data_IF_691615825088
#
_entry.id   IF_691615825088
#
_cell.length_a   1.000
_cell.length_b   1.000
_cell.length_c   1.000
_cell.angle_alpha   90.00
_cell.angle_beta   90.00
_cell.angle_gamma   90.00
#
_symmetry.space_group_name_H-M   'P 1'
#
loop_
_entity.id
_entity.type
_entity.pdbx_description
1 polymer ?
#
# COMPACT_ATOMS: atom_id res chain seq x y z
N UNK A 1 -8.30 -17.40 -25.50
CA UNK A 1 -7.17 -16.24 -25.75
C UNK A 1 -6.30 -15.69 -24.37
N UNK A 2 -5.30 -16.02 -23.97
CA UNK A 2 -4.64 -15.23 -22.42
C UNK A 2 -4.78 -13.65 -22.77
N UNK A 3 -5.53 -13.25 -21.62
CA UNK A 3 -5.59 -12.04 -20.77
C UNK A 3 -4.41 -11.24 -20.45
N UNK A 4 -4.03 -10.60 -21.67
CA UNK A 4 -2.98 -9.33 -21.25
C UNK A 4 -2.97 -8.65 -20.60
N UNK A 5 -4.19 -8.09 -19.82
CA UNK A 5 -4.33 -7.37 -18.85
C UNK A 5 -3.30 -7.88 -17.20
N UNK A 6 -3.53 -8.78 -17.33
CA UNK A 6 -3.27 -9.85 -16.12
C UNK A 6 -1.47 -10.27 -15.96
N UNK A 7 -1.49 -10.45 -14.80
CA UNK A 7 -0.06 -11.47 -14.57
C UNK A 7 0.00 -12.56 -15.24
N UNK A 8 0.85 -13.01 -15.63
CA UNK A 8 0.20 -14.37 -16.92
C UNK A 8 2.21 -15.17 -16.47
N UNK A 9 1.96 -16.33 -15.98
CA UNK A 9 2.79 -17.39 -15.62
C UNK A 9 2.60 -18.48 -16.88
N UNK A 10 3.11 -18.48 -17.07
CA UNK A 10 3.31 -19.85 -18.54
C UNK A 10 4.43 -20.49 -18.04
N UNK A 11 3.90 -22.25 -18.22
CA UNK A 11 5.28 -22.99 -18.18
C UNK A 11 4.57 -24.06 -19.00
N UNK A 12 5.61 -24.80 -19.52
CA UNK A 12 6.20 -25.75 -19.99
C UNK A 12 7.13 -27.11 -19.21
N UNK A 13 6.12 -28.37 -19.40
CA UNK A 13 6.89 -29.55 -18.40
C UNK A 13 7.27 -30.46 -19.66
N UNK A 14 7.96 -31.44 -19.80
CA UNK A 14 8.19 -32.54 -20.85
C UNK A 14 7.10 -33.12 -19.89
N UNK A 15 7.29 -33.85 -19.15
CA UNK A 15 6.45 -34.58 -17.96
C UNK A 15 5.55 -34.23 -16.91
N UNK A 16 4.23 -34.59 -17.30
CA UNK A 16 2.88 -34.29 -15.85
C UNK A 16 3.09 -34.51 -14.90
N UNK A 17 3.52 -35.67 -14.72
CA UNK A 17 3.82 -36.55 -14.23
C UNK A 17 4.79 -36.29 -12.78
N UNK A 18 5.54 -35.77 -13.18
CA UNK A 18 6.69 -35.39 -12.80
C UNK A 18 6.42 -34.48 -11.22
N UNK A 19 7.09 -34.44 -9.95
CA UNK A 19 7.18 -34.09 -9.17
C UNK A 19 7.46 -32.34 -9.20
N UNK A 20 8.37 -31.78 -10.25
CA UNK A 20 7.88 -30.05 -10.46
C UNK A 20 7.40 -29.58 -11.64
N UNK A 21 5.83 -30.62 -11.80
CA UNK A 21 4.77 -30.29 -12.27
C UNK A 21 3.86 -30.39 -11.46
N UNK A 22 3.90 -31.15 -10.02
CA UNK A 22 3.36 -31.01 -9.00
C UNK A 22 3.53 -30.03 -8.08
N UNK A 23 5.03 -29.48 -8.09
CA UNK A 23 5.09 -28.28 -7.05
C UNK A 23 4.80 -27.19 -7.63
N UNK A 24 4.58 -27.18 -9.20
CA UNK A 24 4.14 -25.56 -9.78
C UNK A 24 2.33 -25.91 -9.34
N UNK A 25 1.47 -26.72 -9.36
CA UNK A 25 0.63 -26.71 -9.47
C UNK A 25 0.35 -26.05 -7.92
N UNK A 26 0.53 -26.86 -6.95
CA UNK A 26 0.87 -26.99 -5.59
C UNK A 26 0.46 -25.22 -5.71
N UNK A 27 1.78 -24.44 -5.79
CA UNK A 27 2.03 -23.07 -5.96
C UNK A 27 1.20 -22.35 -6.62
N UNK A 28 0.63 -22.48 -7.99
CA UNK A 28 -0.37 -21.71 -8.68
C UNK A 28 -1.93 -22.00 -8.03
N UNK A 29 -2.17 -22.96 -7.65
CA UNK A 29 -3.27 -23.28 -6.33
C UNK A 29 -3.19 -21.84 -5.76
N UNK A 30 -2.71 -22.28 -5.35
CA UNK A 30 -2.35 -20.90 -4.22
C UNK A 30 -2.50 -19.49 -4.32
N UNK A 31 -1.81 -18.58 -6.13
CA UNK A 31 -1.95 -17.97 -6.36
C UNK A 31 -2.76 -17.16 -7.53
N UNK A 32 -3.78 -18.15 -7.29
CA UNK A 32 -4.54 -18.61 -8.97
C UNK A 32 -5.60 -17.57 -9.14
N UNK A 33 -5.56 -16.42 -7.79
CA UNK A 33 -6.58 -15.21 -7.91
C UNK A 33 -5.96 -13.74 -8.01
N UNK A 34 -4.54 -14.10 -7.75
CA UNK A 34 -3.39 -13.29 -7.76
C UNK A 34 -2.67 -12.91 -9.44
N UNK A 35 -2.94 -14.53 -9.96
CA UNK A 35 -2.18 -14.35 -11.41
C UNK A 35 -2.70 -15.88 -12.20
N UNK A 36 -2.86 -15.70 -13.66
CA UNK A 36 -3.85 -16.37 -14.75
C UNK A 36 -1.94 -17.28 -15.14
N UNK A 37 -2.65 -18.42 -14.50
CA UNK A 37 -1.72 -19.42 -14.79
C UNK A 37 -1.97 -20.40 -16.31
N UNK A 38 -1.44 -20.88 -16.92
CA UNK A 38 -1.18 -21.58 -18.58
C UNK A 38 0.07 -22.55 -18.18
N UNK A 39 -0.52 -24.04 -18.21
CA UNK A 39 0.55 -25.27 -18.85
C UNK A 39 0.39 -25.01 -20.13
N UNK A 40 1.30 -25.37 -20.99
CA UNK A 40 1.67 -25.93 -22.05
C UNK A 40 2.46 -27.47 -22.06
N UNK A 41 2.67 -27.74 -23.81
CA UNK A 41 3.55 -28.78 -23.85
C UNK A 41 4.38 -28.00 -25.08
N UNK A 42 5.38 -27.92 -25.04
CA UNK A 42 6.43 -27.93 -26.10
C UNK A 42 7.09 -28.91 -26.64
N UNK A 43 7.32 -29.40 -28.18
CA UNK A 43 7.97 -30.46 -28.41
C UNK A 43 9.38 -30.51 -28.46
N UNK A 44 9.93 -29.23 -28.07
CA UNK A 44 11.44 -28.67 -28.22
C UNK A 44 12.01 -29.43 -26.69
N UNK A 45 11.25 -28.80 -26.05
CA UNK A 45 11.40 -29.02 -24.19
C UNK A 45 11.37 -30.61 -24.13
N UNK A 46 10.45 -31.24 -24.71
CA UNK A 46 10.04 -32.33 -24.37
C UNK A 46 11.08 -33.51 -24.84
N UNK A 47 11.37 -33.03 -26.44
CA UNK A 47 12.93 -33.56 -26.81
C UNK A 47 13.52 -33.57 -25.89
N UNK A 48 14.47 -32.44 -25.58
CA UNK A 48 15.12 -32.71 -24.09
C UNK A 48 15.31 -32.95 -22.95
N UNK A 49 13.89 -32.82 -22.46
CA UNK A 49 13.46 -33.33 -21.21
C UNK A 49 13.64 -31.93 -20.86
N UNK A 50 13.72 -31.17 -20.51
CA UNK A 50 13.48 -29.75 -19.68
C UNK A 50 12.06 -28.76 -19.50
N UNK A 51 12.21 -28.31 -18.53
CA UNK A 51 11.30 -28.01 -18.56
C UNK A 51 11.87 -25.87 -18.30
N UNK A 52 10.30 -25.42 -18.58
CA UNK A 52 10.32 -23.88 -18.54
C UNK A 52 9.11 -23.07 -17.48
N UNK A 53 9.59 -22.07 -16.78
CA UNK A 53 8.60 -21.31 -16.86
C UNK A 53 8.98 -19.82 -16.76
N UNK A 54 8.24 -19.33 -17.38
CA UNK A 54 8.04 -18.06 -17.72
C UNK A 54 6.84 -16.97 -17.17
N UNK A 55 7.42 -15.99 -16.77
CA UNK A 55 5.95 -14.91 -16.00
C UNK A 55 6.08 -13.51 -17.40
N UNK A 56 5.17 -12.95 -17.50
CA UNK A 56 4.98 -11.83 -19.06
C UNK A 56 4.44 -10.73 -17.64
N UNK A 57 5.04 -9.76 -17.81
CA UNK A 57 4.99 -8.72 -17.75
C UNK A 57 3.41 -7.99 -17.76
N UNK A 58 2.37 -7.58 -17.46
CA UNK A 58 1.58 -6.98 -18.42
C UNK A 58 1.46 -5.54 -19.06
N UNK A 59 2.21 -4.71 -17.73
CA UNK A 59 2.94 -3.66 -18.02
C UNK A 59 3.98 -2.84 -19.37
N UNK A 60 4.82 -3.87 -19.10
CA UNK A 60 5.95 -3.99 -19.94
C UNK A 60 5.86 -4.91 -21.45
N UNK A 61 5.20 -6.31 -21.05
CA UNK A 61 5.33 -7.09 -22.28
C UNK A 61 6.79 -8.08 -21.82
N UNK A 62 7.46 -7.57 -21.08
CA UNK A 62 9.04 -8.29 -20.88
C UNK A 62 8.66 -9.83 -20.43
N UNK A 63 9.51 -10.59 -20.80
CA UNK A 63 9.29 -12.18 -20.24
C UNK A 63 10.43 -12.54 -19.59
N UNK A 64 10.45 -12.32 -18.28
CA UNK A 64 11.33 -13.20 -17.18
C UNK A 64 11.17 -14.80 -17.06
N UNK A 65 12.11 -15.42 -17.43
CA UNK A 65 12.47 -16.93 -16.91
C UNK A 65 13.09 -17.45 -15.60
N UNK A 66 12.27 -18.49 -15.31
CA UNK A 66 12.46 -18.89 -14.09
C UNK A 66 14.07 -19.50 -14.29
N UNK A 67 14.84 -19.66 -13.50
CA UNK A 67 16.29 -20.21 -13.76
C UNK A 67 16.63 -20.85 -12.15
N UNK A 68 15.71 -21.22 -11.57
CA UNK A 68 15.91 -22.16 -10.50
C UNK A 68 16.12 -23.60 -10.61
N UNK A 69 15.89 -24.57 -9.24
CA UNK A 69 15.58 -25.49 -9.04
C UNK A 69 13.74 -26.16 -9.31
N UNK A 70 13.51 -26.57 -10.30
CA UNK A 70 12.22 -26.78 -10.15
C UNK A 70 11.54 -28.20 -9.35
N UNK A 71 12.51 -28.63 -8.89
CA UNK A 71 12.01 -29.75 -7.73
C UNK A 71 12.18 -29.06 -6.34
N UNK A 72 12.61 -27.90 -6.34
CA UNK A 72 12.80 -27.18 -5.11
C UNK A 72 11.29 -26.33 -5.01
N UNK A 73 10.27 -27.01 -4.11
CA UNK A 73 9.07 -26.41 -3.67
C UNK A 73 8.84 -24.94 -3.08
N UNK A 74 9.85 -24.95 -2.53
CA UNK A 74 9.69 -23.16 -1.36
C UNK A 74 10.40 -22.17 -2.70
N UNK A 75 11.48 -22.80 -3.61
CA UNK A 75 11.75 -21.52 -4.29
C UNK A 75 11.24 -21.17 -5.74
N UNK A 76 10.39 -22.43 -5.88
CA UNK A 76 9.40 -22.35 -7.14
C UNK A 76 8.61 -20.88 -6.47
N UNK A 77 7.23 -21.46 -5.30
CA UNK A 77 6.94 -21.03 -4.79
C UNK A 77 7.27 -19.54 -4.02
N UNK A 78 8.33 -19.05 -3.84
CA UNK A 78 8.96 -17.93 -3.79
C UNK A 78 8.88 -17.06 -4.85
N UNK A 79 9.60 -17.49 -5.76
CA UNK A 79 9.77 -17.22 -7.18
C UNK A 79 8.03 -16.78 -8.15
N UNK A 80 7.33 -17.47 -8.01
CA UNK A 80 5.90 -17.18 -8.63
C UNK A 80 5.19 -16.04 -7.52
N UNK A 81 5.63 -15.99 -6.23
CA UNK A 81 4.77 -15.21 -5.58
C UNK A 81 5.52 -13.88 -5.60
N UNK A 82 6.48 -13.67 -5.37
CA UNK A 82 7.51 -12.50 -5.77
C UNK A 82 6.90 -11.78 -7.49
N UNK A 83 6.82 -12.82 -8.34
CA UNK A 83 5.88 -12.33 -9.68
C UNK A 83 4.82 -11.83 -9.54
N UNK A 84 3.85 -12.66 -9.08
CA UNK A 84 2.28 -12.52 -9.12
C UNK A 84 2.01 -11.20 -8.26
N UNK A 85 2.71 -11.67 -7.11
CA UNK A 85 2.29 -10.38 -6.39
C UNK A 85 2.94 -9.04 -5.97
N UNK A 86 2.62 -7.98 -6.78
CA UNK A 86 3.20 -7.00 -6.61
C UNK A 86 3.69 -6.43 -5.43
N UNK A 87 4.83 -5.82 -5.05
CA UNK A 87 5.36 -4.89 -4.12
C UNK A 87 4.43 -3.47 -3.77
N UNK A 88 4.09 -3.38 -4.71
CA UNK A 88 3.13 -1.74 -5.31
C UNK A 88 1.81 -2.36 -5.56
N UNK A 89 0.23 -2.29 -4.89
CA UNK A 89 -0.28 -2.65 -5.23
C UNK A 89 -1.72 -1.31 -5.56
N UNK A 90 -2.22 -1.49 -6.73
CA UNK A 90 -3.54 -0.75 -6.75
C UNK A 90 -4.42 -0.78 -5.35
N UNK A 91 -5.11 0.24 -4.87
CA UNK A 91 -6.44 -0.04 -3.91
C UNK A 91 -7.42 0.24 -4.59
N UNK A 92 -8.83 -0.31 -4.15
CA UNK A 92 -9.87 0.22 -5.23
C UNK A 92 -10.87 -0.38 -4.18
N UNK A 93 -12.12 0.32 -4.38
CA UNK A 93 -13.40 -0.25 -3.10
C UNK A 93 -13.47 -1.78 -3.24
N UNK A 94 -13.41 -2.53 -4.59
CA UNK A 94 -13.33 -3.85 -4.76
C UNK A 94 -12.59 -5.03 -3.76
N UNK A 95 -11.35 -4.48 -3.41
CA UNK A 95 -9.84 -5.13 -2.75
C UNK A 95 -9.89 -4.47 -1.20
N UNK A 96 -10.23 -3.47 -0.86
CA UNK A 96 -9.92 -2.94 -0.13
C UNK A 96 -10.36 -3.56 1.36
N UNK A 97 -10.97 -4.37 1.18
CA UNK A 97 -11.68 -5.16 2.42
C UNK A 97 -10.82 -6.29 2.63
N UNK A 98 -10.47 -6.99 1.71
CA UNK A 98 -9.33 -8.34 1.36
C UNK A 98 -7.91 -7.53 1.92
N UNK A 99 -7.26 -6.36 1.54
CA UNK A 99 -6.14 -5.48 1.99
C UNK A 99 -5.91 -5.11 3.34
N UNK A 100 -7.55 -5.01 4.13
CA UNK A 100 -7.65 -4.50 5.59
C UNK A 100 -7.41 -5.70 6.54
N UNK A 101 -7.47 -6.85 5.68
CA UNK A 101 -7.82 -7.96 6.34
C UNK A 101 -6.14 -8.78 6.61
N UNK A 102 -5.48 -8.39 5.51
CA UNK A 102 -3.60 -8.78 5.60
C UNK A 102 -3.30 -7.92 7.46
N UNK A 103 -3.65 -7.15 7.73
CA UNK A 103 -3.83 -7.04 8.90
C UNK A 103 -2.51 -5.71 9.14
N UNK A 104 -1.83 -5.29 7.97
CA UNK A 104 -0.66 -4.40 7.47
C UNK A 104 -0.98 -2.97 7.41
N UNK A 105 -0.32 -2.20 7.75
CA UNK A 105 -0.88 -0.68 7.53
C UNK A 105 -0.67 -0.33 6.29
N UNK A 106 -1.57 0.66 5.62
CA UNK A 106 -1.54 1.13 4.52
C UNK A 106 -0.40 2.64 4.55
N UNK A 107 0.65 2.50 3.43
CA UNK A 107 1.18 3.43 2.69
C UNK A 107 0.55 3.73 1.35
N UNK A 108 -0.38 4.50 1.56
CA UNK A 108 -0.71 5.38 0.51
C UNK A 108 0.02 6.58 -0.34
N UNK A 109 -0.07 6.01 -1.86
CA UNK A 109 0.25 7.20 -2.72
C UNK A 109 -0.64 7.50 -3.53
N UNK A 110 -1.25 8.67 -3.20
CA UNK A 110 -2.63 8.79 -3.68
C UNK A 110 -2.14 10.26 -4.55
N UNK A 111 -2.53 9.89 -5.95
CA UNK A 111 -2.64 10.52 -7.04
C UNK A 111 -3.28 10.44 -8.52
N UNK A 112 -3.04 11.16 -9.47
CA UNK A 112 -3.92 11.14 -10.56
C UNK A 112 -3.31 9.84 -11.60
N UNK A 113 -4.66 9.29 -11.78
CA UNK A 113 -4.43 7.72 -12.49
C UNK A 113 -3.75 7.40 -14.25
N UNK A 114 -4.05 9.37 -14.47
CA UNK A 114 -3.50 9.82 -15.35
C UNK A 114 -1.83 10.00 -16.03
N UNK A 115 -1.24 10.43 -14.84
CA UNK A 115 0.36 10.23 -14.48
C UNK A 115 1.23 9.23 -13.97
N UNK A 116 1.35 7.87 -15.10
CA UNK A 116 2.25 6.84 -14.75
C UNK A 116 3.05 7.43 -14.74
N UNK A 117 3.77 8.32 -14.75
CA UNK A 117 5.42 8.47 -14.29
C UNK A 117 5.48 8.64 -12.96
N UNK A 118 4.58 9.69 -12.45
CA UNK A 118 4.56 9.15 -10.73
C UNK A 118 3.97 7.78 -9.93
N UNK A 119 3.95 7.26 -10.94
CA UNK A 119 3.80 5.53 -10.64
C UNK A 119 4.38 5.30 -10.41
N UNK A 120 5.03 4.55 -11.70
CA UNK A 120 6.71 4.07 -12.08
C UNK A 120 7.21 4.68 -10.73
N UNK A 121 7.76 6.19 -10.84
CA UNK A 121 8.69 6.23 -9.59
C UNK A 121 8.62 6.15 -7.78
N UNK A 122 7.23 5.95 -7.96
CA UNK A 122 6.51 5.68 -6.38
C UNK A 122 7.26 4.23 -6.34
N UNK A 123 7.28 2.95 -7.22
CA UNK A 123 7.15 2.17 -7.40
C UNK A 123 8.62 1.49 -7.26
N UNK A 124 9.75 2.68 -7.98
CA UNK A 124 10.88 2.41 -8.03
C UNK A 124 11.59 2.37 -6.48
N UNK A 125 10.83 3.53 -5.61
CA UNK A 125 11.35 4.13 -4.50
C UNK A 125 10.92 2.79 -3.48
N UNK A 126 9.93 2.49 -3.48
CA UNK A 126 9.39 1.20 -3.03
C UNK A 126 9.98 0.02 -2.56
N UNK A 127 10.25 -0.24 -4.22
CA UNK A 127 11.43 -1.36 -4.23
C UNK A 127 12.69 -1.28 -4.03
N UNK A 128 13.47 -0.05 -3.72
CA UNK A 128 14.76 0.50 -3.57
C UNK A 128 15.13 0.36 -1.86
N UNK A 129 13.85 1.15 -1.32
CA UNK A 129 14.03 1.27 0.22
C UNK A 129 13.22 0.68 1.56
N UNK A 130 12.23 -0.29 0.64
CA UNK A 130 11.07 -0.73 1.62
C UNK A 130 11.20 -2.09 0.81
N UNK A 131 12.29 -2.97 0.55
CA UNK A 131 11.97 -4.45 0.03
C UNK A 131 12.10 -5.25 1.42
N UNK A 132 12.91 -4.94 1.84
CA UNK A 132 13.16 -5.28 3.48
C UNK A 132 11.62 -5.50 4.47
N UNK A 133 10.85 -4.40 4.06
CA UNK A 133 9.58 -3.88 4.99
C UNK A 133 8.25 -4.09 4.05
N UNK A 134 8.34 -5.58 3.17
CA UNK A 134 7.45 -5.90 2.39
C UNK A 134 6.30 -6.19 3.60
N UNK A 135 6.79 -6.94 4.92
CA UNK A 135 5.97 -7.40 5.73
C UNK A 135 5.15 -6.11 7.16
N UNK A 136 5.64 -5.20 6.92
CA UNK A 136 5.92 -4.27 7.51
C UNK A 136 4.25 -3.57 7.53
N UNK A 137 4.04 -3.26 6.26
CA UNK A 137 3.65 -2.10 5.28
C UNK A 137 2.87 -2.73 3.84
N UNK A 138 1.55 -2.37 4.05
CA UNK A 138 1.22 -2.28 2.51
C UNK A 138 1.54 -0.88 1.44
N UNK A 139 2.09 -1.44 0.51
CA UNK A 139 2.12 -0.07 -0.04
C UNK A 139 1.53 -0.14 -1.58
N UNK A 140 0.92 1.02 -1.80
CA UNK A 140 -0.48 1.03 -2.37
C UNK A 140 -0.86 2.38 -3.22
N UNK A 141 -1.04 2.32 -4.25
CA UNK A 141 -1.52 3.12 -5.26
C UNK A 141 -3.03 3.28 -5.51
N UNK A 142 -3.68 4.51 -4.40
CA UNK A 142 -4.52 5.28 -4.67
C UNK A 142 -5.01 6.58 -5.57
N UNK A 143 -6.14 6.12 -6.49
CA UNK A 143 -6.96 7.17 -7.27
C UNK A 143 -8.14 7.86 -6.62
N UNK A 144 -6.73 9.14 -6.28
CA UNK A 144 -7.43 10.64 -5.92
C UNK A 144 -9.15 10.76 -5.75
N UNK A 145 -9.49 10.50 -7.25
CA UNK A 145 -10.38 11.04 -7.33
C UNK A 145 -11.75 9.70 -7.10
N UNK A 146 -11.62 8.50 -6.72
CA UNK A 146 -12.29 7.93 -6.19
C UNK A 146 -12.13 7.88 -4.68
N UNK A 147 -10.78 8.14 -4.18
CA UNK A 147 -10.68 8.46 -2.50
C UNK A 147 -10.71 9.50 -2.18
N UNK A 148 -11.28 10.09 -2.93
CA UNK A 148 -11.31 11.89 -2.36
C UNK A 148 -12.02 11.90 -0.98
N UNK A 149 -12.60 11.04 -0.82
CA UNK A 149 -13.05 11.24 1.18
C UNK A 149 -11.78 10.88 2.01
N UNK A 150 -10.93 10.30 1.93
CA UNK A 150 -10.19 9.90 2.55
C UNK A 150 -8.89 11.06 2.57
N UNK A 151 -8.57 11.48 0.92
CA UNK A 151 -8.03 12.63 1.04
C UNK A 151 -8.05 13.85 2.00
N UNK A 152 -9.49 14.25 1.75
CA UNK A 152 -10.31 15.33 2.28
C UNK A 152 -10.07 15.22 3.73
N UNK A 153 -9.92 14.14 4.28
CA UNK A 153 -9.87 13.49 5.64
C UNK A 153 -8.42 14.04 6.27
N UNK A 154 -7.28 14.06 5.34
CA UNK A 154 -6.30 14.37 5.60
C UNK A 154 -5.88 15.80 5.23
N UNK A 155 -6.72 16.42 4.66
CA UNK A 155 -7.10 18.20 4.82
C UNK A 155 -6.64 18.53 3.22
N UNK A 156 -6.63 17.64 2.60
CA UNK A 156 -5.44 17.45 1.25
C UNK A 156 -6.77 17.32 0.25
N UNK A 157 -6.55 18.03 -1.34
CA UNK A 157 -7.40 17.76 -2.46
C UNK A 157 -6.78 17.27 -3.73
N UNK A 158 -7.71 17.11 -4.88
CA UNK A 158 -6.72 16.87 -5.77
C UNK A 158 -6.04 17.71 -6.22
N UNK A 159 -5.80 19.45 -5.93
CA UNK A 159 -5.20 19.94 -6.52
C UNK A 159 -4.13 19.73 -5.60
N UNK A 160 -3.80 18.68 -4.74
CA UNK A 160 -2.14 18.53 -3.58
C UNK A 160 -1.56 17.65 -4.47
N UNK A 161 -1.81 16.78 -5.41
CA UNK A 161 -1.67 15.46 -5.50
C UNK A 161 -0.13 15.88 -6.46
N UNK A 162 0.72 14.70 -6.34
CA UNK A 162 0.92 13.62 -5.24
C UNK A 162 0.44 13.79 -3.89
N UNK A 163 0.11 13.14 -3.29
CA UNK A 163 -0.30 12.83 -2.13
C UNK A 163 0.53 11.45 -1.14
N UNK A 164 1.83 11.61 -0.47
CA UNK A 164 1.83 10.33 0.54
C UNK A 164 1.57 10.27 2.10
N UNK A 165 0.93 9.07 2.41
CA UNK A 165 0.34 9.05 3.98
C UNK A 165 0.29 7.67 4.37
N UNK A 166 0.65 7.19 5.46
CA UNK A 166 0.22 6.12 6.13
C UNK A 166 -1.27 6.15 6.95
N UNK A 167 -2.18 5.30 7.07
CA UNK A 167 -3.21 4.57 7.43
C UNK A 167 -2.61 3.86 7.87
N UNK A 168 -2.65 3.66 9.76
CA UNK A 168 -2.32 2.97 10.81
C UNK A 168 -3.33 1.92 11.34
N UNK A 169 -4.74 1.94 10.12
CA UNK A 169 -6.06 1.81 10.84
C UNK A 169 -6.53 2.24 12.55
N UNK A 170 -5.57 2.87 13.25
CA UNK A 170 -6.09 4.09 14.00
C UNK A 170 -5.76 5.17 13.38
N UNK A 171 -4.84 5.70 13.08
CA UNK A 171 -4.61 7.22 12.83
C UNK A 171 -4.18 7.17 11.22
N UNK A 172 -4.03 8.33 10.56
CA UNK A 172 -3.79 8.97 9.46
C UNK A 172 -2.25 9.83 9.47
N UNK A 173 -1.02 9.66 9.27
CA UNK A 173 0.08 10.29 9.16
C UNK A 173 0.24 10.66 7.69
N UNK A 174 0.78 11.76 7.67
CA UNK A 174 1.19 12.82 6.05
C UNK A 174 2.55 12.69 5.87
N UNK A 175 2.80 12.39 4.46
CA UNK A 175 4.11 12.69 4.90
C UNK A 175 4.37 14.37 4.50
N UNK A 176 5.30 14.88 5.11
CA UNK A 176 5.24 16.15 5.35
C UNK A 176 5.60 16.97 4.09
N UNK A 177 6.90 16.44 3.24
CA UNK A 177 7.38 17.43 2.02
C UNK A 177 7.56 16.40 1.11
N UNK A 178 6.96 15.90 0.22
CA UNK A 178 7.09 15.29 -1.08
C UNK A 178 8.16 15.47 -1.88
N UNK A 179 8.73 16.96 -1.95
CA UNK A 179 10.13 17.08 -2.29
C UNK A 179 11.01 15.97 -1.52
N UNK A 180 11.12 15.49 -0.31
CA UNK A 180 11.89 15.07 0.68
C UNK A 180 11.49 13.74 -0.09
N UNK A 181 10.76 12.94 -0.72
CA UNK A 181 10.08 11.52 -1.50
C UNK A 181 11.19 10.72 -2.06
N UNK A 182 12.41 11.70 -2.78
CA UNK A 182 13.45 11.15 -3.59
C UNK A 182 14.53 10.95 -2.81
N UNK A 183 14.75 11.85 -1.97
CA UNK A 183 16.26 11.96 -0.59
C UNK A 183 15.90 10.34 0.07
N UNK A 184 17.26 9.46 -0.74
CA UNK A 184 17.01 8.36 0.26
C UNK A 184 16.82 8.23 1.65
N UNK A 185 16.37 7.40 2.23
CA UNK A 185 16.44 6.88 2.95
C UNK A 185 14.86 7.58 4.02
N UNK A 186 14.26 8.65 2.50
CA UNK A 186 13.25 9.29 3.30
C UNK A 186 11.70 8.79 3.65
N UNK A 187 11.49 7.94 2.59
CA UNK A 187 10.59 6.74 2.34
C UNK A 187 10.50 6.16 3.55
N UNK A 188 11.66 5.32 3.71
CA UNK A 188 12.11 4.69 4.61
C UNK A 188 11.70 4.92 6.40
N UNK A 189 12.36 6.04 6.39
CA UNK A 189 12.25 6.76 7.76
C UNK A 189 10.87 6.66 7.77
N UNK A 190 10.06 7.67 7.04
CA UNK A 190 8.23 7.47 7.70
C UNK A 190 8.27 6.27 8.02
N UNK A 191 8.16 5.15 7.37
CA UNK A 191 7.60 3.71 7.42
C UNK A 191 8.06 2.96 9.24
N UNK A 192 9.70 3.43 9.20
CA UNK A 192 10.23 3.32 10.48
C UNK A 192 9.42 4.31 11.83
N UNK A 193 9.39 5.64 11.70
CA UNK A 193 8.64 6.30 12.49
C UNK A 193 7.35 5.70 13.03
N UNK A 194 6.58 5.37 11.97
CA UNK A 194 4.88 4.79 12.29
C UNK A 194 5.09 3.45 13.18
N UNK A 195 6.12 2.58 13.34
CA UNK A 195 6.30 1.47 13.72
C UNK A 195 6.98 1.43 15.18
N UNK A 196 8.23 2.76 15.53
CA UNK A 196 8.44 3.11 16.65
C UNK A 196 7.10 3.98 17.08
N UNK A 197 6.68 4.35 16.87
CA UNK A 197 5.24 5.24 17.13
C UNK A 197 5.92 6.87 17.64
N UNK A 198 6.79 7.24 16.89
CA UNK A 198 7.49 8.35 16.46
C UNK A 198 6.29 9.59 15.91
N UNK A 199 5.66 9.18 14.93
CA UNK A 199 5.05 9.47 14.34
C UNK A 199 3.63 10.45 15.28
N UNK A 200 3.19 9.36 15.66
CA UNK A 200 2.20 10.06 17.32
C UNK A 200 2.65 11.09 18.14
N UNK A 201 3.63 10.84 18.31
CA UNK A 201 4.42 11.68 19.29
C UNK A 201 4.91 12.52 19.02
N UNK A 202 5.29 13.36 17.53
CA UNK A 202 5.36 14.49 16.74
C UNK A 202 4.61 14.83 16.64
N UNK A 203 3.49 14.92 16.21
CA UNK A 203 1.39 14.82 16.02
C UNK A 203 1.56 15.62 17.48
N UNK A 204 1.40 15.22 18.71
CA UNK A 204 1.26 15.91 19.60
C UNK A 204 2.31 17.07 20.02
N UNK A 205 3.44 16.66 19.61
CA UNK A 205 4.49 17.82 19.85
C UNK A 205 4.75 18.99 18.68
N UNK A 206 3.55 19.02 17.70
CA UNK A 206 3.85 19.39 17.07
C UNK A 206 2.06 20.39 17.39
N UNK A 207 1.26 20.02 17.63
CA UNK A 207 -0.13 20.56 18.57
C UNK A 207 0.13 22.05 19.72
N UNK A 208 0.92 21.04 20.68
CA UNK A 208 1.42 21.67 21.61
C UNK A 208 2.17 22.96 21.05
N UNK A 209 2.98 22.72 20.14
CA UNK A 209 3.64 24.15 19.79
C UNK A 209 2.76 24.94 18.99
N UNK A 210 1.89 24.29 18.18
CA UNK A 210 0.69 25.62 17.83
C UNK A 210 -0.34 26.10 18.53
N UNK A 211 -0.50 25.31 19.84
CA UNK A 211 -1.47 26.32 20.85
C UNK A 211 -0.56 27.29 21.84
N UNK A 212 0.58 26.18 21.46
CA UNK A 212 1.56 27.83 22.82
C UNK A 212 1.16 29.14 21.89
N UNK A 213 1.68 28.95 20.24
CA UNK A 213 1.80 30.06 19.60
C UNK A 213 0.51 31.03 19.25
N UNK A 214 -0.57 30.27 19.26
CA UNK A 214 -1.69 30.79 19.44
C UNK A 214 -2.24 31.75 20.58
N UNK A 215 -1.39 31.14 21.65
CA UNK A 215 -1.79 31.78 22.85
C UNK A 215 -1.24 33.11 22.97
N UNK A 216 0.61 33.18 22.89
CA UNK A 216 1.20 34.26 22.47
C UNK A 216 0.56 35.31 21.80
N UNK A 217 0.03 34.73 20.11
CA UNK A 217 -0.68 36.02 19.67
C UNK A 217 -2.03 36.40 20.20
N UNK A 218 -2.83 35.94 21.43
CA UNK A 218 -4.29 36.15 21.81
C UNK A 218 -3.04 37.33 22.97
N UNK A 219 -2.02 36.97 23.37
CA UNK A 219 -1.76 37.68 24.67
C UNK A 219 -0.96 39.09 23.89
N UNK A 220 -0.30 39.19 23.00
CA UNK A 220 0.11 40.40 22.01
C UNK A 220 -0.65 41.16 21.27
N UNK A 221 -1.75 40.46 20.72
CA UNK A 221 -2.62 41.62 20.32
C UNK A 221 -4.02 41.38 20.96
N UNK A 222 -4.26 41.78 22.49
CA UNK A 222 -5.56 41.45 23.02
C UNK A 222 -6.81 42.50 22.14
N UNK A 223 -6.64 43.18 21.06
CA UNK A 223 -7.54 44.30 20.53
C UNK A 223 -8.12 43.68 19.54
N UNK A 224 -7.69 42.63 19.27
CA UNK A 224 -8.17 41.44 17.82
C UNK A 224 -9.58 41.43 18.71
N UNK A 225 -9.17 40.63 20.08
CA UNK A 225 -10.07 39.48 20.37
C UNK A 225 -11.25 40.66 21.53
N UNK A 226 -10.64 41.75 21.96
CA UNK A 226 -11.27 42.62 22.92
C UNK A 226 -12.85 43.64 22.58
N UNK A 227 -13.54 43.08 20.77
CA UNK A 227 -14.65 43.94 21.11
C UNK A 227 -15.56 42.96 21.23
N UNK A 228 -16.18 43.38 22.52
CA UNK A 228 -17.24 42.49 23.55
C UNK A 228 -18.69 42.96 22.80
N UNK A 229 -19.02 42.20 22.00
CA UNK A 229 -20.57 41.79 22.62
C UNK A 229 -20.81 40.25 21.98
N UNK A 230 -20.36 40.10 21.31
CA UNK A 230 -20.60 38.41 21.03
C UNK A 230 -19.08 37.46 21.30
N UNK A 231 -19.32 36.98 22.55
CA UNK A 231 -18.39 35.47 22.62
C UNK A 231 -19.30 34.75 22.10
N UNK A 232 -18.90 34.82 20.86
CA UNK A 232 -18.58 33.43 19.80
C UNK A 232 -17.27 32.71 20.73
N UNK A 233 -17.39 31.94 21.55
CA UNK A 233 -16.81 30.94 22.22
C UNK A 233 -15.90 30.37 20.56
N UNK A 234 -14.44 30.61 20.29
CA UNK A 234 -14.14 30.21 19.47
C UNK A 234 -14.88 28.73 18.56
N UNK A 235 -15.60 28.91 17.50
CA UNK A 235 -16.24 27.86 17.13
C UNK A 235 -15.71 26.35 17.03
N UNK A 236 -16.10 25.02 17.90
CA UNK A 236 -15.69 24.08 18.03
C UNK A 236 -14.81 23.63 17.03
N UNK A 237 -14.78 23.79 15.90
CA UNK A 237 -13.77 24.02 15.09
C UNK A 237 -12.42 24.05 15.04
N UNK A 238 -12.16 25.68 15.54
CA UNK A 238 -11.05 26.19 15.69
C UNK A 238 -9.86 25.26 16.83
N UNK A 239 -10.40 24.38 17.86
CA UNK A 239 -9.27 24.01 18.53
C UNK A 239 -8.95 22.30 17.73
N UNK A 240 -7.66 22.58 17.49
CA UNK A 240 -7.09 21.70 16.89
C UNK A 240 -7.16 20.59 17.55
N UNK A 241 -7.30 19.07 16.93
CA UNK A 241 -8.34 18.20 17.17
C UNK A 241 -6.77 17.39 17.75
N UNK A 242 -7.06 16.98 19.31
CA UNK A 242 -5.64 16.35 20.13
C UNK A 242 -5.41 15.39 19.88
N UNK A 243 -5.31 14.48 18.47
CA UNK A 243 -5.43 13.37 18.54
C UNK A 243 -5.13 13.66 17.13
N UNK A 244 -4.24 12.37 16.00
CA UNK A 244 -4.19 12.23 14.88
C UNK A 244 -5.50 12.03 14.33
N UNK A 245 -5.38 12.33 12.42
CA UNK A 245 -6.93 12.28 12.14
C UNK A 245 -7.33 10.69 12.07
N UNK A 246 -8.69 10.13 12.46
CA UNK A 246 -8.65 8.71 12.33
C UNK A 246 -8.29 8.08 10.97
N UNK A 247 -8.20 6.56 11.44
CA UNK A 247 -8.08 5.85 10.12
C UNK A 247 -9.51 5.75 9.57
N UNK A 248 -9.49 6.51 7.87
CA UNK A 248 -10.91 5.85 7.38
C UNK A 248 -11.02 4.74 6.64
N UNK A 249 -9.62 4.32 6.35
CA UNK A 249 -9.72 2.80 6.07
C UNK A 249 -10.37 1.86 7.08
N UNK A 250 -10.44 2.23 8.05
CA UNK A 250 -11.23 1.46 8.77
C UNK A 250 -12.50 0.96 8.61
N UNK A 251 -13.23 2.05 8.15
CA UNK A 251 -14.16 1.74 7.83
C UNK A 251 -14.69 0.60 6.74
N UNK A 252 -13.85 0.40 6.14
CA UNK A 252 -13.56 -0.38 4.86
C UNK A 252 -12.85 -2.25 5.13
N UNK A 253 -13.10 -2.26 6.88
CA UNK A 253 -12.62 -3.52 7.37
C UNK A 253 -14.17 -4.43 7.19
N UNK A 254 -13.89 -5.69 7.09
CA UNK A 254 -14.46 -6.74 7.63
C UNK A 254 -15.95 -6.26 8.67
N UNK A 255 -17.33 -5.75 8.27
CA UNK A 255 -17.99 -4.76 8.99
C UNK A 255 -19.06 -6.12 9.93
N UNK A 256 -19.17 -6.00 11.35
CA UNK A 256 -19.47 -6.28 12.63
C UNK A 256 -21.25 -6.30 11.74
N UNK A 257 -21.66 -5.28 11.11
CA UNK A 257 -23.50 -5.37 10.51
C UNK A 257 -23.27 -6.33 9.48
N UNK A 258 -22.51 -6.92 8.67
CA UNK A 258 -22.37 -7.98 8.19
C UNK A 258 -21.55 -9.83 8.38
N UNK A 259 -20.66 -9.54 9.25
CA UNK A 259 -20.49 -10.40 10.05
C UNK A 259 -20.44 -10.53 11.29
N UNK A 260 -20.60 -11.45 11.65
CA UNK A 260 -19.80 -11.93 13.29
C UNK A 260 -18.18 -12.80 13.63
N UNK A 261 -17.69 -11.24 13.63
CA UNK A 261 -16.18 -11.30 13.72
C UNK A 261 -15.64 -11.87 14.90
N UNK A 262 -14.90 -12.94 14.70
CA UNK A 262 -14.41 -13.98 15.65
C UNK A 262 -13.19 -13.01 16.73
N UNK A 263 -13.15 -11.93 16.67
CA UNK A 263 -11.94 -11.28 17.44
C UNK A 263 -11.10 -12.14 18.43
N UNK A 264 -10.29 -12.32 18.00
CA UNK A 264 -8.91 -12.83 19.06
C UNK A 264 -8.91 -11.14 19.84
N UNK A 265 -9.11 -11.07 20.80
CA UNK A 265 -8.38 -10.25 22.05
C UNK A 265 -6.90 -10.11 21.62
N UNK A 266 -6.43 -9.00 20.95
CA UNK A 266 -4.69 -9.09 21.28
C UNK A 266 -4.45 -8.00 22.28
N UNK A 267 -3.82 -9.07 23.29
CA UNK A 267 -3.45 -8.17 24.66
C UNK A 267 -2.27 -7.22 24.10
#
# INVERSE_FOLDING_TARGET
MMDKSKRNIIAYYANRDSEEYSNFNKAASILREDCAFYTGTDPTLKALNENMIIFRDPDTEDEQKFSGNFSDYEYVKQWLTDKCIPLVREVTFENVEELTEEGLPFLLFFRDPADKQSDKRFTELVIRELFDQKGAVNALLADAHKFAHPLKHLGKTENDLPVLAIDSFQHMFLFHDMNELDKPGKLREFVLDLHSGKLHRDFHATLDQKMADLQKLAEERPDIFNDSDHVEVLPPAAIPDSTPPPSVFKELKPSEKRYSLLKKTEL
#
